data_IF_607270730075
#
_entry.id   IF_607270730075
#
_cell.length_a   1.000
_cell.length_b   1.000
_cell.length_c   1.000
_cell.angle_alpha   90.00
_cell.angle_beta   90.00
_cell.angle_gamma   90.00
#
_symmetry.space_group_name_H-M   'P 1'
#
loop_
_entity.id
_entity.type
_entity.pdbx_description
1 polymer ?
#
# COMPACT_ATOMS: atom_id res chain seq x y z
N UNK A 1 -1.86 0.45 -28.26
CA UNK A 1 -1.86 -0.21 -27.10
C UNK A 1 -1.64 0.16 -26.10
N UNK A 2 -2.51 -0.15 -25.06
CA UNK A 2 -2.27 0.90 -23.41
C UNK A 2 -1.40 -0.07 -22.68
N UNK A 3 -0.64 0.55 -22.58
CA UNK A 3 0.65 0.39 -21.57
C UNK A 3 0.12 0.64 -20.57
N UNK A 4 0.60 -0.05 -19.17
CA UNK A 4 0.33 -0.09 -17.68
C UNK A 4 1.81 0.38 -17.00
N UNK A 5 2.58 0.86 -16.90
CA UNK A 5 3.47 1.30 -15.90
C UNK A 5 3.59 1.63 -14.59
N UNK A 6 4.58 0.82 -13.87
CA UNK A 6 4.41 1.27 -12.51
C UNK A 6 6.01 1.72 -12.20
N UNK A 7 6.22 2.92 -11.52
CA UNK A 7 6.68 3.26 -10.72
C UNK A 7 7.10 3.50 -9.36
N UNK A 8 8.70 3.38 -8.76
CA UNK A 8 9.18 3.10 -8.01
C UNK A 8 9.57 4.37 -6.92
N UNK A 9 9.88 4.57 -6.07
CA UNK A 9 10.77 5.29 -5.06
C UNK A 9 11.51 4.74 -4.23
N UNK A 10 12.61 4.91 -3.60
CA UNK A 10 13.08 4.11 -2.33
C UNK A 10 13.43 5.13 -1.20
N UNK A 11 13.93 4.64 -0.13
CA UNK A 11 13.69 5.46 1.09
C UNK A 11 12.47 5.96 1.49
N UNK A 12 11.44 6.30 1.08
CA UNK A 12 10.63 7.06 0.82
C UNK A 12 9.38 6.05 1.65
N UNK A 13 8.32 5.95 2.27
CA UNK A 13 6.93 5.62 2.65
C UNK A 13 6.39 6.15 1.93
N UNK A 14 5.81 7.47 2.10
CA UNK A 14 5.00 8.23 0.67
C UNK A 14 5.26 9.49 0.09
N UNK A 15 5.20 9.57 -0.90
CA UNK A 15 5.82 10.58 -1.25
C UNK A 15 4.95 11.67 -2.41
N UNK A 16 4.05 12.36 -2.09
CA UNK A 16 3.43 13.30 -2.80
C UNK A 16 4.22 14.30 -3.64
N UNK A 17 4.19 14.54 -5.15
CA UNK A 17 5.31 15.52 -5.88
C UNK A 17 3.97 15.65 -7.39
N UNK A 18 3.90 17.12 -7.18
CA UNK A 18 3.59 17.81 -8.39
C UNK A 18 4.52 18.49 -9.59
N UNK A 19 3.51 17.37 -11.14
CA UNK A 19 4.36 18.04 -11.63
C UNK A 19 3.67 18.64 -12.70
N UNK A 20 4.41 19.63 -13.85
CA UNK A 20 3.75 20.44 -14.26
C UNK A 20 3.93 19.96 -15.74
N UNK A 21 3.25 19.96 -16.84
CA UNK A 21 2.93 19.26 -18.03
C UNK A 21 2.37 20.08 -19.01
N UNK A 22 2.62 20.55 -19.86
CA UNK A 22 1.45 21.63 -20.64
C UNK A 22 0.92 22.02 -20.51
N UNK A 23 0.83 22.73 -18.73
CA UNK A 23 -0.05 23.90 -18.63
C UNK A 23 -0.65 23.39 -17.80
N UNK A 24 -0.88 21.61 -17.25
CA UNK A 24 -1.18 20.82 -16.22
C UNK A 24 -0.54 20.95 -15.10
N UNK A 25 -1.20 21.15 -14.08
CA UNK A 25 -0.84 19.87 -12.71
C UNK A 25 -1.16 18.89 -12.35
N UNK A 26 -0.22 17.53 -12.43
CA UNK A 26 -1.05 16.51 -12.05
C UNK A 26 -0.32 16.13 -11.36
N UNK A 27 -0.61 15.67 -10.22
CA UNK A 27 -0.92 15.31 -8.48
C UNK A 27 -0.18 14.24 -8.62
N UNK A 28 0.99 13.06 -8.24
CA UNK A 28 0.96 11.70 -7.73
C UNK A 28 1.68 11.69 -6.82
N UNK A 29 1.09 10.44 -6.38
CA UNK A 29 1.40 10.07 -4.79
C UNK A 29 1.77 8.92 -4.89
N UNK A 30 3.24 8.44 -4.81
CA UNK A 30 3.45 7.10 -4.51
C UNK A 30 3.20 6.75 -2.80
N UNK A 31 2.85 5.69 -2.70
CA UNK A 31 2.76 5.14 -1.15
C UNK A 31 3.40 3.51 -1.42
N UNK A 32 3.14 2.82 -0.33
CA UNK A 32 3.46 1.62 0.41
C UNK A 32 4.98 1.43 0.32
N UNK A 33 5.74 2.71 0.58
CA UNK A 33 7.06 2.06 0.44
C UNK A 33 7.58 2.01 2.01
N UNK A 34 8.26 1.27 2.67
CA UNK A 34 9.18 1.30 3.87
C UNK A 34 10.71 1.30 4.07
N UNK A 35 11.29 1.49 4.62
CA UNK A 35 12.59 1.44 4.92
C UNK A 35 12.74 0.76 6.65
N UNK A 36 13.20 -0.49 6.57
CA UNK A 36 13.70 -1.39 7.77
C UNK A 36 15.02 -1.59 7.83
N UNK A 37 15.85 -2.58 8.64
CA UNK A 37 16.86 -2.36 8.64
C UNK A 37 16.62 -3.51 7.94
N UNK A 38 16.16 -4.60 7.81
CA UNK A 38 16.01 -5.87 7.08
C UNK A 38 16.11 -5.64 5.70
N UNK A 39 15.17 -4.61 5.09
CA UNK A 39 14.97 -4.35 3.60
C UNK A 39 14.21 -2.96 3.32
N UNK A 40 14.28 -2.87 2.18
CA UNK A 40 14.18 -1.19 1.34
C UNK A 40 12.83 -1.72 0.39
N UNK A 41 11.35 -1.35 1.07
CA UNK A 41 10.50 -1.46 0.18
C UNK A 41 10.29 -0.33 -0.53
N UNK A 42 10.24 -0.02 -1.75
CA UNK A 42 10.09 1.27 -2.35
C UNK A 42 8.61 1.67 -2.55
N UNK A 43 8.32 2.77 -2.58
CA UNK A 43 6.82 3.34 -2.35
C UNK A 43 6.95 3.57 -4.17
N UNK A 44 5.49 3.19 -4.65
CA UNK A 44 5.01 2.97 -5.58
C UNK A 44 4.19 3.75 -6.14
N UNK A 45 3.52 4.38 -7.63
CA UNK A 45 3.03 4.87 -8.51
C UNK A 45 2.60 3.66 -9.38
N UNK A 46 1.15 3.65 -10.04
CA UNK A 46 0.79 2.74 -11.25
C UNK A 46 0.14 3.72 -12.10
N UNK A 47 0.34 4.15 -13.11
CA UNK A 47 -0.76 4.45 -14.13
C UNK A 47 -0.63 3.66 -15.84
N UNK A 48 -2.04 4.18 -15.90
CA UNK A 48 -2.16 3.63 -17.49
C UNK A 48 -2.34 5.23 -18.28
N UNK A 49 -2.03 6.19 -17.53
CA UNK A 49 -2.31 7.35 -18.25
C UNK A 49 -0.33 8.42 -18.89
N UNK A 50 -0.72 7.59 -20.58
CA UNK A 50 0.66 8.45 -21.25
C UNK A 50 1.36 9.36 -20.97
N UNK A 51 0.13 10.42 -21.24
CA UNK A 51 0.73 11.63 -20.31
C UNK A 51 1.48 11.74 -18.75
N UNK A 52 0.61 11.18 -17.94
CA UNK A 52 1.59 10.81 -16.82
C UNK A 52 2.56 9.86 -16.71
N UNK A 53 3.44 9.19 -17.78
CA UNK A 53 4.12 8.28 -17.88
C UNK A 53 5.16 9.09 -18.35
N UNK A 54 4.55 9.74 -19.37
CA UNK A 54 5.27 11.12 -19.84
C UNK A 54 5.64 12.15 -19.11
N UNK A 55 4.87 12.16 -17.94
CA UNK A 55 5.88 13.39 -17.49
C UNK A 55 6.68 12.65 -15.83
N UNK A 56 6.47 11.95 -16.01
CA UNK A 56 7.11 10.91 -14.88
C UNK A 56 8.85 11.21 -15.95
N UNK A 57 8.72 9.92 -16.91
CA UNK A 57 9.84 9.85 -17.26
C UNK A 57 10.55 11.38 -17.69
N UNK A 58 9.95 12.32 -18.28
CA UNK A 58 10.63 13.87 -18.24
C UNK A 58 10.86 14.23 -16.95
N UNK A 59 10.29 14.28 -15.94
CA UNK A 59 10.68 14.94 -14.68
C UNK A 59 12.75 14.40 -14.32
N UNK A 60 13.25 15.76 -13.22
CA UNK A 60 14.06 15.42 -13.06
C UNK A 60 14.64 14.80 -12.45
N UNK A 61 13.41 13.76 -11.19
CA UNK A 61 13.31 12.96 -10.26
C UNK A 61 13.61 11.82 -10.93
N UNK A 62 13.09 10.96 -11.99
CA UNK A 62 13.52 9.85 -13.06
C UNK A 62 15.19 10.08 -13.59
N UNK A 63 15.08 11.15 -13.75
CA UNK A 63 16.64 10.97 -14.04
C UNK A 63 17.77 11.17 -13.39
N UNK A 64 17.18 11.86 -12.12
CA UNK A 64 18.35 11.68 -11.10
C UNK A 64 18.18 10.10 -10.45
N UNK A 65 17.07 9.27 -11.17
CA UNK A 65 17.33 8.18 -10.76
C UNK A 65 16.33 7.92 -9.40
N UNK A 66 15.47 9.15 -8.82
CA UNK A 66 15.13 8.55 -7.60
C UNK A 66 13.52 8.30 -7.68
N UNK A 67 13.06 8.37 -9.06
CA UNK A 67 12.03 7.17 -9.47
C UNK A 67 12.28 6.56 -10.43
N UNK A 68 12.31 5.06 -10.38
CA UNK A 68 12.72 4.19 -11.02
C UNK A 68 11.51 3.54 -11.53
N UNK A 69 11.51 2.58 -12.96
CA UNK A 69 9.95 2.01 -13.29
C UNK A 69 10.62 0.86 -13.12
N UNK A 70 9.54 -0.20 -12.56
CA UNK A 70 9.87 -1.56 -11.64
C UNK A 70 8.76 -2.56 -12.66
N UNK A 71 7.94 -1.89 -13.55
CA UNK A 71 6.74 -2.68 -14.58
C UNK A 71 6.55 -2.02 -15.62
N UNK A 72 6.64 -2.81 -16.62
CA UNK A 72 5.67 -2.35 -17.57
C UNK A 72 5.05 -3.47 -17.99
N UNK A 73 3.47 -3.12 -18.35
CA UNK A 73 2.51 -4.14 -18.48
C UNK A 73 2.22 -3.61 -19.38
N UNK A 74 2.33 -4.48 -20.98
CA UNK A 74 0.90 -4.14 -22.25
C UNK A 74 -0.57 -4.95 -21.52
N UNK A 75 -1.13 -4.07 -22.23
CA UNK A 75 -2.18 -4.41 -21.53
C UNK A 75 -3.16 -5.23 -22.61
N UNK A 76 -3.03 -6.39 -22.95
CA UNK A 76 -3.45 -7.53 -24.20
C UNK A 76 -3.99 -7.91 -23.31
N UNK A 77 -5.73 -8.36 -23.34
CA UNK A 77 -6.77 -8.29 -23.25
C UNK A 77 -6.55 -10.26 -22.87
N UNK A 78 -6.00 -10.84 -22.11
CA UNK A 78 -5.72 -12.49 -21.88
C UNK A 78 -4.77 -12.88 -20.38
N UNK A 79 -5.04 -13.88 -20.30
CA UNK A 79 -5.07 -14.49 -18.88
C UNK A 79 -3.46 -15.16 -18.29
N UNK A 80 -3.19 -14.42 -17.04
CA UNK A 80 -2.53 -15.62 -16.40
C UNK A 80 -0.98 -16.24 -16.74
N UNK A 81 0.25 -16.00 -15.99
CA UNK A 81 0.23 -16.37 -14.36
C UNK A 81 2.19 -16.03 -14.01
N UNK A 82 2.08 -15.78 -13.01
CA UNK A 82 3.59 -15.86 -11.97
C UNK A 82 4.94 -16.37 -12.84
N UNK A 83 5.63 -15.33 -11.58
CA UNK A 83 6.76 -15.86 -10.62
C UNK A 83 7.38 -14.63 -10.01
N UNK A 84 7.11 -14.28 -8.58
CA UNK A 84 7.80 -15.20 -7.50
C UNK A 84 8.83 -14.24 -6.85
N UNK A 85 8.44 -14.06 -5.89
CA UNK A 85 9.37 -13.40 -4.53
C UNK A 85 8.87 -12.70 -3.16
N UNK A 86 7.60 -13.13 -2.91
CA UNK A 86 7.44 -13.57 -1.49
C UNK A 86 7.78 -11.98 -0.30
N UNK A 87 6.82 -11.57 0.55
CA UNK A 87 5.31 -12.27 0.81
C UNK A 87 4.03 -11.63 1.33
N UNK A 88 3.14 -12.17 1.39
CA UNK A 88 1.96 -11.74 1.85
C UNK A 88 0.73 -10.67 2.00
N UNK A 89 0.06 -10.81 0.96
CA UNK A 89 -1.78 -11.07 0.93
C UNK A 89 -2.27 -9.78 1.23
N UNK A 90 -3.35 -9.55 0.53
CA UNK A 90 -4.21 -10.06 -0.20
C UNK A 90 -5.02 -8.99 -0.80
N UNK A 91 -5.99 -9.02 -2.25
CA UNK A 91 -6.66 -8.91 -2.81
C UNK A 91 -7.83 -7.56 -3.01
N UNK A 92 -8.20 -7.48 -4.25
CA UNK A 92 -8.77 -6.73 -4.67
C UNK A 92 -10.32 -6.05 -4.38
N UNK A 93 -10.56 -4.69 -4.37
CA UNK A 93 -11.62 -3.68 -4.79
C UNK A 93 -13.53 -4.84 -4.37
N UNK A 94 -14.19 -4.10 -4.10
CA UNK A 94 -14.21 -2.52 -2.97
C UNK A 94 -15.44 -2.75 -1.92
N UNK A 95 -15.55 -1.99 -1.18
CA UNK A 95 -16.17 -0.47 -0.95
C UNK A 95 -14.98 0.75 0.43
N UNK A 96 -14.38 1.34 0.41
CA UNK A 96 -14.28 1.85 1.48
C UNK A 96 -13.40 1.15 2.59
N UNK A 97 -12.20 1.13 2.45
CA UNK A 97 -11.49 0.87 3.79
C UNK A 97 -11.23 -0.71 3.27
N UNK A 98 -9.95 -0.81 3.41
CA UNK A 98 -9.44 -2.12 3.61
C UNK A 98 -8.71 -3.05 4.65
N UNK A 99 -9.89 -3.36 5.17
CA UNK A 99 -9.91 -3.97 6.92
C UNK A 99 -9.43 -5.17 6.49
N UNK A 100 -8.38 -5.41 7.64
CA UNK A 100 -8.06 -6.97 7.81
C UNK A 100 -9.13 -7.82 8.82
N UNK A 101 -9.55 -8.87 8.00
CA UNK A 101 -10.87 -9.43 8.77
C UNK A 101 -9.88 -10.37 9.72
N UNK A 102 -10.40 -10.66 11.35
CA UNK A 102 -9.54 -11.55 11.92
C UNK A 102 -10.90 -12.29 12.92
N UNK A 103 -10.66 -13.10 12.78
CA UNK A 103 -11.89 -14.24 13.67
C UNK A 103 -11.32 -14.42 14.54
N UNK A 104 -11.83 -14.20 15.59
CA UNK A 104 -11.85 -14.30 17.40
C UNK A 104 -13.77 -14.82 17.93
N UNK A 105 -13.29 -15.67 19.02
CA UNK A 105 -14.21 -16.25 19.34
C UNK A 105 -14.82 -15.61 20.86
N UNK A 106 -13.92 -14.40 21.41
CA UNK A 106 -14.15 -14.11 22.74
C UNK A 106 -13.25 -12.33 22.30
N UNK A 107 -13.90 -11.55 23.08
CA UNK A 107 -12.64 -10.23 23.48
C UNK A 107 -11.34 -10.87 24.26
N UNK A 108 -11.31 -11.62 24.78
CA UNK A 108 -9.90 -11.93 25.58
C UNK A 108 -8.85 -12.67 24.21
N UNK A 109 -9.07 -13.16 23.50
CA UNK A 109 -8.95 -13.69 21.87
C UNK A 109 -8.25 -12.57 21.29
N UNK A 110 -9.40 -11.70 20.97
CA UNK A 110 -9.02 -10.25 20.53
C UNK A 110 -8.58 -9.73 20.84
N UNK A 111 -8.19 -9.28 22.40
CA UNK A 111 -6.77 -8.85 22.75
C UNK A 111 -6.02 -9.20 22.99
N UNK A 112 -5.77 -10.53 22.95
CA UNK A 112 -4.54 -11.52 22.86
C UNK A 112 -3.60 -11.22 21.57
N UNK A 113 -4.71 -11.10 20.63
CA UNK A 113 -4.00 -11.16 19.06
C UNK A 113 -3.53 -9.78 18.69
N UNK A 114 -4.13 -8.31 19.17
CA UNK A 114 -3.71 -7.26 19.28
C UNK A 114 -2.27 -6.83 19.81
N UNK A 115 -2.13 -7.57 21.25
CA UNK A 115 -1.05 -7.34 22.09
C UNK A 115 -0.07 -8.51 21.33
N UNK A 116 0.04 -9.24 20.36
CA UNK A 116 0.78 -10.30 20.11
C UNK A 116 1.52 -9.93 18.74
N UNK A 117 0.43 -9.08 18.01
CA UNK A 117 0.74 -8.60 16.45
C UNK A 117 1.38 -6.83 16.80
N UNK A 118 1.05 -6.43 17.36
CA UNK A 118 1.30 -4.98 17.91
C UNK A 118 1.88 -4.33 19.17
N UNK A 119 3.16 -4.26 19.21
CA UNK A 119 3.68 -3.58 20.66
C UNK A 119 2.93 -2.25 21.22
N UNK A 120 2.06 -2.02 20.30
CA UNK A 120 1.09 -0.30 20.31
C UNK A 120 -0.10 -1.15 21.52
N UNK A 121 -0.19 -1.82 21.28
CA UNK A 121 -1.26 -2.92 22.47
C UNK A 121 -1.33 -2.53 23.73
N UNK A 122 -2.02 -2.01 24.26
CA UNK A 122 -1.97 -2.05 26.19
C UNK A 122 -3.40 -2.75 26.57
N UNK A 123 -2.76 -4.36 27.18
CA UNK A 123 -4.19 -5.23 27.70
C UNK A 123 -5.14 -4.76 28.40
N UNK A 124 -4.58 -3.59 29.05
CA UNK A 124 -5.18 -2.42 30.15
C UNK A 124 -5.98 -2.14 29.31
N UNK A 125 -5.73 -1.54 28.15
CA UNK A 125 -6.79 -0.30 27.57
C UNK A 125 -7.71 -1.12 27.15
N UNK A 126 -7.18 -1.97 26.16
CA UNK A 126 -8.35 -3.15 25.65
C UNK A 126 -8.93 -3.53 26.33
N UNK A 127 -9.56 -4.03 27.44
CA UNK A 127 -10.44 -4.84 28.51
C UNK A 127 -11.79 -4.71 27.98
N UNK A 128 -12.12 -4.16 26.87
CA UNK A 128 -13.47 -3.95 26.53
C UNK A 128 -13.85 -4.09 25.01
N UNK A 129 -14.96 -4.74 24.72
CA UNK A 129 -14.95 -4.95 23.38
C UNK A 129 -15.27 -3.64 22.30
N UNK A 130 -15.65 -2.67 22.65
CA UNK A 130 -15.08 -1.52 21.72
C UNK A 130 -14.14 -1.01 22.12
N UNK A 131 -13.36 -0.99 22.81
CA UNK A 131 -12.19 -0.55 23.34
C UNK A 131 -10.84 -1.44 21.99
N UNK A 132 -10.79 -2.86 22.21
CA UNK A 132 -10.73 -3.40 21.24
C UNK A 132 -10.65 -3.72 19.77
N UNK A 133 -12.46 -3.19 19.21
CA UNK A 133 -12.45 -3.08 18.10
C UNK A 133 -11.79 -1.54 17.66
N UNK A 134 -12.00 -0.38 18.19
CA UNK A 134 -11.47 0.69 18.46
C UNK A 134 -10.09 0.66 17.91
N UNK A 135 -9.32 0.09 18.58
CA UNK A 135 -7.85 -0.16 18.36
C UNK A 135 -7.64 -1.03 16.71
N UNK A 136 -8.51 -2.02 16.66
CA UNK A 136 -8.03 -3.00 15.88
C UNK A 136 -8.59 -2.03 14.31
N UNK A 137 -9.39 -1.19 14.75
CA UNK A 137 -10.14 0.15 13.48
C UNK A 137 -8.99 0.63 13.00
N UNK A 138 -8.18 0.91 13.88
CA UNK A 138 -6.76 2.27 13.67
C UNK A 138 -6.12 1.61 12.79
N UNK A 139 -5.60 0.29 13.39
CA UNK A 139 -4.91 -0.85 12.61
C UNK A 139 -5.23 -1.44 11.48
N UNK A 140 -6.54 -1.25 10.70
CA UNK A 140 -7.02 -1.41 9.92
C UNK A 140 -7.75 -2.90 10.06
N UNK A 141 -8.03 -3.35 11.29
CA UNK A 141 -8.37 -4.86 11.42
C UNK A 141 -9.73 -4.68 12.06
N UNK A 142 -10.18 -5.75 11.28
CA UNK A 142 -12.06 -5.86 12.05
C UNK A 142 -12.19 -7.18 12.76
N UNK A 143 -12.14 -7.25 13.57
CA UNK A 143 -12.83 -8.54 14.37
C UNK A 143 -14.00 -9.14 14.15
N UNK A 144 -13.63 -10.34 13.77
CA UNK A 144 -15.58 -11.22 13.15
C UNK A 144 -15.61 -12.33 14.39
N UNK A 145 -16.81 -12.07 15.23
CA UNK A 145 -17.47 -13.09 16.15
C UNK A 145 -17.62 -12.57 17.55
N UNK A 146 -17.02 -11.45 17.52
CA UNK A 146 -17.14 -10.62 19.10
C UNK A 146 -18.38 -10.06 19.16
#
# INVERSE_FOLDING_TARGET
>A
MKKQKKYGVYHFKEWDFSLFLAGRSIKIHFIGGSSSDTGIIPATFITRNEIVQYAIENCIFFKDGRIKLIEEMDIEESKEESKEAQETSTDNEGIAGNFTEVEVGSLEEAVDYLVSNFDDANKQQLRSKKAANAFAETKNIRFVGL
#
